data_IF_701899576831
#
_entry.id   IF_701899576831
#
_cell.length_a   1.000
_cell.length_b   1.000
_cell.length_c   1.000
_cell.angle_alpha   90.00
_cell.angle_beta   90.00
_cell.angle_gamma   90.00
#
_symmetry.space_group_name_H-M   'P 1'
#
loop_
_entity.id
_entity.type
_entity.pdbx_description
1 polymer ?
#
# COMPACT_ATOMS: atom_id res chain seq x y z
N UNK A 1 -22.84 -16.51 9.23
CA UNK A 1 -22.03 -14.69 9.43
C UNK A 1 -21.09 -14.13 8.22
N UNK A 2 -21.42 -12.77 8.18
CA UNK A 2 -21.01 -12.21 7.12
C UNK A 2 -19.49 -12.30 7.53
N UNK A 3 -18.77 -12.41 5.96
CA UNK A 3 -17.40 -13.57 6.63
C UNK A 3 -16.50 -12.00 5.69
N UNK A 4 -15.91 -10.81 7.08
CA UNK A 4 -15.64 -9.87 5.96
C UNK A 4 -14.25 -10.17 5.88
N UNK A 5 -14.04 -9.96 3.99
CA UNK A 5 -12.77 -9.44 3.59
C UNK A 5 -11.91 -8.51 3.96
N UNK A 6 -10.28 -8.41 3.77
CA UNK A 6 -9.99 -7.61 4.15
C UNK A 6 -8.66 -7.56 3.12
N UNK A 7 -8.85 -6.63 2.33
CA UNK A 7 -7.77 -5.99 0.99
C UNK A 7 -6.95 -5.19 1.34
N UNK A 8 -5.92 -5.82 1.09
CA UNK A 8 -4.55 -5.03 1.60
C UNK A 8 -3.86 -4.77 0.49
N UNK A 9 -3.78 -3.05 -0.03
CA UNK A 9 -2.66 -2.63 -0.97
C UNK A 9 -1.26 -1.89 -0.60
N UNK A 10 -0.44 -2.71 -0.85
CA UNK A 10 0.81 -2.22 -0.70
C UNK A 10 1.21 -1.65 -2.12
N UNK A 11 2.05 -0.73 -2.17
CA UNK A 11 2.91 0.02 -3.60
C UNK A 11 3.96 1.04 -3.15
N UNK A 12 4.65 1.41 -4.24
CA UNK A 12 5.76 2.44 -3.88
C UNK A 12 5.63 3.83 -4.36
N UNK A 13 4.13 3.98 -5.22
CA UNK A 13 3.57 5.37 -5.74
C UNK A 13 2.57 5.46 -5.19
N UNK A 14 2.30 6.83 -4.71
CA UNK A 14 1.26 7.37 -3.86
C UNK A 14 -0.44 7.07 -4.53
N UNK A 15 -0.19 7.58 -5.43
CA UNK A 15 -0.95 8.29 -6.38
C UNK A 15 -1.63 6.99 -6.79
N UNK A 16 -0.97 5.73 -7.62
CA UNK A 16 -1.60 4.49 -8.03
C UNK A 16 -2.15 3.27 -7.01
N UNK A 17 -1.47 3.67 -5.66
CA UNK A 17 -2.72 3.33 -4.89
C UNK A 17 -3.60 3.80 -3.95
N UNK A 18 -3.91 5.27 -4.04
CA UNK A 18 -5.02 5.73 -4.03
C UNK A 18 -5.85 5.71 -5.30
N UNK A 19 -5.55 5.72 -6.20
CA UNK A 19 -6.18 5.53 -7.61
C UNK A 19 -7.15 4.44 -7.59
N UNK A 20 -6.18 3.40 -7.39
CA UNK A 20 -6.80 1.83 -7.25
C UNK A 20 -8.02 1.53 -5.79
N UNK A 21 -7.21 1.78 -4.73
CA UNK A 21 -8.09 2.03 -3.62
C UNK A 21 -9.75 3.06 -4.05
N UNK A 22 -9.18 4.18 -4.84
CA UNK A 22 -10.39 4.50 -5.02
C UNK A 22 -11.88 3.36 -5.86
N UNK A 23 -11.44 3.03 -7.19
CA UNK A 23 -11.57 2.43 -7.96
C UNK A 23 -12.18 0.92 -7.15
N UNK A 24 -11.57 0.49 -6.62
CA UNK A 24 -12.09 -0.66 -5.64
C UNK A 24 -13.35 -0.20 -5.07
N UNK A 25 -13.37 0.35 -4.77
CA UNK A 25 -14.52 1.36 -3.34
C UNK A 25 -15.95 1.81 -4.58
N UNK A 26 -15.17 2.17 -5.32
CA UNK A 26 -16.52 2.25 -6.24
C UNK A 26 -17.01 1.24 -6.89
N UNK A 27 -16.55 0.46 -7.15
CA UNK A 27 -16.56 -1.08 -7.86
C UNK A 27 -17.81 -1.71 -6.52
N UNK A 28 -17.17 -1.62 -5.83
CA UNK A 28 -18.17 -2.08 -4.34
C UNK A 28 -19.43 -1.78 -4.27
N UNK A 29 -19.32 -0.10 -4.43
CA UNK A 29 -20.14 0.57 -3.73
C UNK A 29 -21.51 0.85 -5.14
N UNK A 30 -21.25 0.46 -6.18
CA UNK A 30 -21.81 -0.09 -7.51
C UNK A 30 -22.51 -1.24 -7.51
N UNK A 31 -21.84 -1.94 -6.82
CA UNK A 31 -22.34 -3.80 -6.47
C UNK A 31 -23.38 -3.59 -5.26
N UNK A 32 -23.52 -2.31 -4.74
CA UNK A 32 -24.14 -2.63 -3.12
C UNK A 32 -24.26 -3.21 -1.95
N UNK A 33 -22.49 -3.59 -2.05
CA UNK A 33 -21.78 -4.21 -1.21
C UNK A 33 -21.56 -3.33 -0.20
N UNK A 34 -21.79 -3.59 1.35
CA UNK A 34 -20.82 -2.60 2.71
C UNK A 34 -19.76 -2.08 2.35
N UNK A 35 -19.08 -1.65 2.26
CA UNK A 35 -17.58 -1.30 2.38
C UNK A 35 -17.56 -0.34 3.67
N UNK A 36 -16.20 -0.78 4.55
CA UNK A 36 -15.36 0.24 5.61
C UNK A 36 -14.71 0.66 4.24
N UNK A 37 -14.52 1.95 4.19
CA UNK A 37 -13.75 2.91 3.19
C UNK A 37 -12.21 2.65 3.24
N UNK A 38 -11.63 2.97 2.37
CA UNK A 38 -9.85 3.40 2.35
C UNK A 38 -9.51 3.64 3.70
N UNK A 39 -8.96 3.12 3.95
CA UNK A 39 -7.92 3.45 5.64
C UNK A 39 -6.41 3.66 4.95
N UNK A 40 -6.34 5.09 5.28
CA UNK A 40 -4.46 4.96 5.00
C UNK A 40 -3.82 4.70 6.00
N UNK A 41 -2.99 3.92 5.85
CA UNK A 41 -2.35 2.92 6.63
C UNK A 41 -0.66 4.25 7.23
N UNK A 42 -0.26 4.11 7.88
CA UNK A 42 1.47 4.48 8.12
C UNK A 42 2.32 4.17 7.27
N UNK A 43 2.77 4.33 6.25
CA UNK A 43 3.68 4.32 5.28
C UNK A 43 4.86 3.85 5.64
N UNK A 44 5.64 2.94 5.64
CA UNK A 44 7.14 2.04 5.64
C UNK A 44 7.56 2.96 4.94
N UNK A 45 8.97 3.32 5.78
CA UNK A 45 10.29 4.09 5.39
C UNK A 45 11.32 2.67 5.27
N UNK A 46 11.46 2.29 4.19
CA UNK A 46 12.73 1.36 4.19
C UNK A 46 14.32 1.91 3.60
N UNK A 47 14.92 2.48 4.96
CA UNK A 47 16.29 3.24 5.28
C UNK A 47 17.82 2.67 4.40
N UNK A 48 18.28 2.82 3.37
CA UNK A 48 19.64 2.14 3.50
C UNK A 48 20.63 3.00 2.90
N UNK A 49 21.54 2.78 4.42
CA UNK A 49 22.69 3.66 4.27
C UNK A 49 24.00 3.00 3.83
N UNK A 50 24.36 3.32 2.36
CA UNK A 50 25.64 2.57 1.54
C UNK A 50 26.80 3.53 1.95
N UNK A 51 27.89 2.70 1.32
CA UNK A 51 29.13 3.68 1.67
C UNK A 51 29.13 3.82 -0.08
N UNK A 52 29.68 5.33 -0.59
CA UNK A 52 29.47 5.39 -1.67
C UNK A 52 31.00 4.89 -2.66
N UNK A 53 31.82 4.80 -1.66
CA UNK A 53 33.12 4.31 -2.43
C UNK A 53 33.13 2.79 -2.49
N UNK A 54 33.83 2.25 -3.24
CA UNK A 54 33.91 0.42 -3.37
C UNK A 54 34.97 -0.04 -2.68
N UNK A 55 35.63 0.81 -1.96
CA UNK A 55 37.21 0.02 -1.47
C UNK A 55 37.03 1.80 -0.07
N UNK A 56 37.82 1.05 0.69
CA UNK A 56 37.88 1.55 2.05
C UNK A 56 38.95 2.85 2.00
N UNK A 57 39.72 3.18 1.21
CA UNK A 57 40.02 4.21 0.65
C UNK A 57 39.30 6.02 0.18
N UNK A 58 40.20 6.90 1.07
CA UNK A 58 39.68 8.26 0.39
C UNK A 58 38.48 8.91 1.36
N UNK A 59 38.14 9.74 0.96
CA UNK A 59 36.86 10.47 2.49
C UNK A 59 35.42 9.44 2.56
N UNK A 60 35.28 9.18 3.48
CA UNK A 60 33.96 8.64 4.31
C UNK A 60 32.67 9.33 3.71
N UNK A 61 32.21 9.34 2.46
CA UNK A 61 31.18 9.51 2.07
C UNK A 61 29.80 8.26 1.93
N UNK A 62 28.11 8.80 2.62
CA UNK A 62 27.47 7.62 2.58
C UNK A 62 26.59 8.51 1.67
N UNK A 63 25.35 7.53 0.51
CA UNK A 63 24.20 7.63 0.39
C UNK A 63 23.33 6.96 1.04
N UNK A 64 22.38 7.67 1.25
CA UNK A 64 21.12 7.39 2.16
C UNK A 64 19.79 7.06 1.15
N UNK A 65 19.75 5.89 0.61
CA UNK A 65 18.39 6.12 -0.02
C UNK A 65 17.27 5.02 0.86
N UNK A 66 16.25 5.66 0.15
CA UNK A 66 14.92 5.84 0.84
C UNK A 66 13.90 4.69 -0.09
N UNK A 67 12.93 3.73 0.10
CA UNK A 67 12.21 3.35 -0.56
C UNK A 67 10.58 3.65 0.56
N UNK A 68 9.56 3.98 -0.18
CA UNK A 68 8.35 4.59 0.40
C UNK A 68 7.48 3.73 0.10
N UNK A 69 7.09 2.69 1.01
CA UNK A 69 5.50 1.52 0.56
C UNK A 69 4.29 1.92 1.35
N UNK A 70 3.55 2.96 0.40
CA UNK A 70 2.04 3.53 0.94
C UNK A 70 0.88 2.36 1.06
N UNK A 71 0.39 1.94 2.14
CA UNK A 71 -0.50 0.95 2.62
C UNK A 71 -1.90 1.86 2.36
N UNK A 72 -2.54 0.79 1.90
CA UNK A 72 -4.24 1.00 2.04
C UNK A 72 -5.14 -0.31 2.63
N UNK A 73 -5.43 -0.17 3.40
CA UNK A 73 -6.98 -1.14 4.25
C UNK A 73 -8.40 -1.22 3.75
N UNK A 74 -8.86 -2.08 3.14
CA UNK A 74 -10.53 -1.77 2.45
C UNK A 74 -10.72 -3.38 3.27
N UNK A 75 -12.07 -2.47 3.92
CA UNK A 75 -12.78 -4.07 4.64
C UNK A 75 -14.08 -4.16 4.12
N UNK A 76 -14.39 -5.04 3.33
CA UNK A 76 -15.79 -5.55 2.53
C UNK A 76 -16.51 -6.21 3.53
N UNK A 77 -18.03 -6.18 3.53
CA UNK A 77 -18.41 -7.34 3.59
C UNK A 77 -18.57 -7.97 2.73
N UNK A 78 -18.68 -9.76 2.91
CA UNK A 78 -18.67 -10.37 1.96
C UNK A 78 -19.69 -11.49 1.91
N UNK A 79 -20.29 -10.76 0.64
CA UNK A 79 -21.28 -11.08 -0.26
C UNK A 79 -21.28 -12.18 -1.39
N UNK A 80 -21.98 -13.20 -1.78
CA UNK A 80 -21.06 -14.54 -2.36
C UNK A 80 -20.67 -14.07 -3.62
N UNK A 81 -21.94 -12.86 -3.98
CA UNK A 81 -21.85 -12.20 -5.50
C UNK A 81 -20.18 -11.40 -5.67
N UNK A 82 -19.61 -11.03 -5.09
CA UNK A 82 -18.28 -10.48 -5.04
C UNK A 82 -17.23 -10.92 -5.01
N UNK A 83 -17.30 -12.15 -4.93
CA UNK A 83 -15.67 -13.19 -5.07
C UNK A 83 -15.71 -13.90 -6.03
N UNK A 84 -16.71 -13.87 -7.25
CA UNK A 84 -16.77 -14.47 -8.24
C UNK A 84 -16.46 -13.63 -9.73
#
# INVERSE_FOLDING_TARGET
MPRKARIRIWGTDNKQVDDLAGEIVDIARKLGIKVSGPIRLPRKRLLVTVRRAPSGQGYHTYDHWEMRVYKRLIDIDADERALR
#
